data_IF_309288186524
#
_entry.id   IF_309288186524
#
_cell.length_a   1.000
_cell.length_b   1.000
_cell.length_c   1.000
_cell.angle_alpha   90.00
_cell.angle_beta   90.00
_cell.angle_gamma   90.00
#
_symmetry.space_group_name_H-M   'P 1'
#
loop_
_entity.id
_entity.type
_entity.pdbx_description
1 polymer ?
#
# COMPACT_ATOMS: atom_id res chain seq x y z
N UNK A 1 -9.84 -11.43 -17.51
CA UNK A 1 -10.24 -10.36 -17.46
C UNK A 1 -11.23 -9.65 -16.53
N UNK A 2 -11.30 -10.18 -15.67
CA UNK A 2 -12.14 -9.63 -14.50
C UNK A 2 -11.08 -9.38 -12.70
N UNK A 3 -10.32 -10.58 -12.64
CA UNK A 3 -9.69 -10.27 -11.44
C UNK A 3 -8.83 -9.63 -11.40
N UNK A 4 -8.04 -9.02 -12.45
CA UNK A 4 -7.15 -8.15 -12.84
C UNK A 4 -7.34 -6.56 -12.18
N UNK A 5 -8.74 -6.63 -12.18
CA UNK A 5 -9.15 -5.42 -11.34
C UNK A 5 -8.76 -4.90 -10.03
N UNK A 6 -9.43 -6.11 -9.59
CA UNK A 6 -9.55 -5.87 -8.11
C UNK A 6 -7.87 -6.07 -7.20
N UNK A 7 -7.02 -5.93 -7.67
CA UNK A 7 -5.66 -5.85 -7.52
C UNK A 7 -5.03 -4.25 -7.71
N UNK A 8 -5.77 -4.17 -8.90
CA UNK A 8 -5.60 -2.77 -8.97
C UNK A 8 -5.96 -1.85 -7.89
N UNK A 9 -7.14 -1.46 -7.19
CA UNK A 9 -7.48 -0.83 -6.78
C UNK A 9 -7.17 -0.53 -5.07
N UNK A 10 -6.37 -1.60 -4.47
CA UNK A 10 -5.49 -1.76 -3.38
C UNK A 10 -3.88 -1.38 -3.62
N UNK A 11 -3.99 -1.14 -4.61
CA UNK A 11 -2.53 -0.46 -4.74
C UNK A 11 -2.37 1.08 -5.32
N UNK A 12 -3.54 1.70 -5.17
CA UNK A 12 -3.91 3.11 -5.84
C UNK A 12 -3.83 4.37 -4.61
N UNK A 13 -4.40 3.49 -3.23
CA UNK A 13 -5.11 4.66 -2.29
C UNK A 13 -4.95 5.07 -1.33
N UNK A 14 -3.42 4.95 -1.02
CA UNK A 14 -2.36 5.70 0.25
C UNK A 14 -1.66 6.83 0.13
N UNK A 15 -2.64 8.00 0.21
CA UNK A 15 -2.63 9.35 0.04
C UNK A 15 -2.84 10.27 1.17
N UNK A 16 -1.62 11.04 1.57
CA UNK A 16 -1.68 12.19 2.37
C UNK A 16 -1.92 13.68 2.17
N UNK A 17 -3.16 14.33 2.73
CA UNK A 17 -3.08 15.57 2.76
C UNK A 17 -3.37 16.55 1.82
N UNK A 18 -4.41 17.64 1.69
CA UNK A 18 -3.78 18.96 2.20
C UNK A 18 -4.77 19.99 1.89
N UNK A 19 -4.87 20.94 3.92
CA UNK A 19 -5.03 22.62 3.51
C UNK A 19 -6.17 23.24 3.08
N UNK A 20 -6.08 24.59 3.57
CA UNK A 20 -6.72 25.99 3.30
C UNK A 20 -6.67 26.95 2.58
N UNK A 21 -7.66 27.37 2.53
CA UNK A 21 -7.92 28.52 1.40
C UNK A 21 -6.58 30.05 1.72
N UNK A 22 -6.31 30.82 0.92
CA UNK A 22 -5.86 31.76 0.33
C UNK A 22 -5.76 33.13 1.30
N UNK A 23 -4.65 33.70 2.12
CA UNK A 23 -4.82 34.75 2.96
C UNK A 23 -5.64 35.76 2.28
N UNK A 24 -5.36 36.51 1.14
CA UNK A 24 -6.06 37.34 -0.08
C UNK A 24 -7.15 37.43 0.15
N UNK A 25 -7.87 36.02 0.09
CA UNK A 25 -9.26 35.69 -0.77
C UNK A 25 -9.57 35.23 -2.10
N UNK A 26 -8.56 35.35 -2.54
CA UNK A 26 -8.69 34.38 -3.71
C UNK A 26 -8.60 32.75 -3.32
N UNK A 27 -9.51 32.17 -4.63
CA UNK A 27 -9.32 30.46 -4.67
C UNK A 27 -8.03 30.28 -4.65
N UNK A 28 -7.68 28.93 -3.84
CA UNK A 28 -6.48 28.45 -3.72
C UNK A 28 -6.16 28.08 -5.42
N UNK A 29 -5.02 27.67 -5.92
CA UNK A 29 -4.98 26.86 -7.68
C UNK A 29 -4.83 25.77 -7.37
N UNK A 30 -5.32 24.99 -7.45
CA UNK A 30 -4.90 23.37 -7.76
C UNK A 30 -3.91 23.08 -8.50
N UNK A 31 -3.25 22.54 -8.12
CA UNK A 31 -2.12 22.35 -8.47
C UNK A 31 -1.72 20.69 -8.32
N UNK A 32 -0.56 19.91 -9.20
CA UNK A 32 -0.45 18.40 -8.50
C UNK A 32 1.14 18.63 -8.08
N UNK A 33 1.14 17.45 -6.80
CA UNK A 33 2.34 17.40 -6.12
C UNK A 33 3.44 17.27 -7.11
N UNK A 34 4.83 17.93 -6.78
CA UNK A 34 6.05 18.12 -7.72
C UNK A 34 6.48 16.39 -8.06
N UNK A 35 6.10 15.24 -7.20
CA UNK A 35 5.93 14.12 -7.02
C UNK A 35 4.87 13.29 -7.67
N UNK A 36 3.56 13.92 -8.14
CA UNK A 36 2.21 12.88 -8.46
C UNK A 36 1.39 12.30 -7.63
N UNK A 37 1.88 12.85 -5.95
CA UNK A 37 0.93 11.49 -5.26
C UNK A 37 0.05 12.51 -4.41
N UNK A 38 -0.36 14.11 -4.56
CA UNK A 38 -1.37 14.52 -3.80
C UNK A 38 -1.80 15.88 -4.55
N UNK A 39 -2.29 16.79 -4.40
CA UNK A 39 -3.04 17.86 -4.93
C UNK A 39 -2.40 18.95 -4.09
N UNK A 40 -2.02 20.14 -4.44
CA UNK A 40 -1.34 20.97 -4.22
C UNK A 40 -2.02 22.00 -4.22
N UNK A 41 -2.38 22.86 -3.34
CA UNK A 41 -3.19 24.14 -3.35
C UNK A 41 -2.42 25.52 -2.70
N UNK A 42 -1.76 25.81 -3.83
CA UNK A 42 -0.57 27.03 -3.73
C UNK A 42 -1.35 28.23 -4.20
N UNK A 43 -1.27 29.87 -3.05
CA UNK A 43 -1.70 30.95 -4.03
C UNK A 43 -1.04 31.57 -4.55
N UNK A 44 -1.23 31.78 -6.35
CA UNK A 44 -0.13 32.40 -7.23
C UNK A 44 0.45 33.40 -7.11
N UNK A 45 2.26 32.67 -7.76
CA UNK A 45 2.98 33.64 -7.83
C UNK A 45 3.81 33.62 -9.14
N UNK A 46 3.92 34.47 -9.81
CA UNK A 46 4.33 34.49 -11.44
C UNK A 46 5.86 34.65 -11.22
N UNK A 47 6.28 34.20 -12.39
CA UNK A 47 7.85 33.74 -13.06
C UNK A 47 8.30 32.60 -12.79
N UNK A 48 9.18 31.73 -13.79
CA UNK A 48 9.49 32.57 -14.93
C UNK A 48 9.87 31.06 -16.06
N UNK A 49 9.68 31.65 -17.19
CA UNK A 49 10.12 30.41 -18.11
C UNK A 49 11.79 29.95 -18.43
N UNK A 50 11.85 29.04 -18.81
CA UNK A 50 13.33 28.30 -19.82
C UNK A 50 12.79 27.44 -20.42
N UNK A 51 13.60 27.35 -21.70
CA UNK A 51 13.74 26.67 -23.06
C UNK A 51 14.45 25.26 -22.76
N UNK A 52 13.64 24.58 -23.38
CA UNK A 52 14.30 23.17 -23.57
C UNK A 52 15.57 23.27 -24.94
N UNK A 53 16.65 22.93 -24.89
CA UNK A 53 17.42 22.42 -25.54
C UNK A 53 17.68 21.21 -26.49
N UNK A 54 17.57 20.87 -27.94
CA UNK A 54 17.55 19.78 -28.16
C UNK A 54 19.35 19.19 -28.99
N UNK A 55 20.10 18.24 -28.44
CA UNK A 55 21.03 18.06 -29.25
C UNK A 55 20.96 16.19 -29.83
N UNK A 56 21.51 16.45 -30.93
CA UNK A 56 21.87 14.94 -31.44
C UNK A 56 23.57 15.06 -31.28
N UNK A 57 24.00 14.47 -31.62
CA UNK A 57 24.27 12.59 -32.02
C UNK A 57 24.80 11.88 -31.13
N UNK A 58 25.29 10.89 -31.33
CA UNK A 58 25.15 9.11 -31.55
C UNK A 58 25.02 8.17 -30.41
N UNK A 59 24.81 7.14 -31.23
CA UNK A 59 25.03 5.91 -30.80
C UNK A 59 24.41 5.17 -30.88
N UNK A 60 24.64 3.60 -31.45
CA UNK A 60 23.55 2.75 -32.03
C UNK A 60 23.48 1.38 -31.42
N UNK A 61 21.72 1.29 -30.88
CA UNK A 61 21.06 0.28 -31.49
C UNK A 61 19.81 0.68 -31.78
N UNK A 62 19.74 0.17 -33.27
CA UNK A 62 18.50 -0.03 -34.02
C UNK A 62 17.17 -0.25 -33.21
N UNK A 63 16.94 0.42 -32.48
CA UNK A 63 15.51 0.36 -31.93
C UNK A 63 14.59 1.95 -31.57
N UNK A 64 15.51 2.81 -32.27
CA UNK A 64 14.92 4.18 -32.15
C UNK A 64 13.09 4.52 -32.01
N UNK A 65 12.22 3.60 -33.12
CA UNK A 65 11.10 3.26 -33.16
C UNK A 65 10.19 2.89 -31.75
N UNK A 66 10.86 2.02 -30.86
CA UNK A 66 10.34 1.81 -29.93
C UNK A 66 10.54 2.39 -28.52
N UNK A 67 12.14 2.79 -28.37
CA UNK A 67 12.46 3.41 -27.30
C UNK A 67 12.02 4.94 -26.79
N UNK A 68 11.41 4.81 -25.68
CA UNK A 68 10.77 5.91 -25.16
C UNK A 68 11.17 7.08 -24.31
N UNK A 69 11.58 7.87 -25.40
CA UNK A 69 12.48 9.04 -25.12
C UNK A 69 11.88 10.11 -23.77
N UNK A 70 12.01 9.16 -22.86
CA UNK A 70 12.17 10.12 -21.38
C UNK A 70 13.71 9.65 -20.48
N UNK A 71 14.02 10.33 -19.47
CA UNK A 71 15.39 10.76 -18.69
C UNK A 71 14.36 10.25 -17.18
N UNK A 72 14.75 9.11 -17.13
CA UNK A 72 14.03 8.46 -15.71
C UNK A 72 15.16 8.64 -14.77
N UNK A 73 16.32 8.95 -15.38
CA UNK A 73 17.36 9.35 -14.43
C UNK A 73 17.74 10.78 -13.87
N UNK A 74 16.90 11.70 -14.42
CA UNK A 74 16.67 12.96 -13.52
C UNK A 74 15.88 12.85 -11.75
N UNK A 75 15.75 11.43 -11.83
CA UNK A 75 14.99 11.49 -10.29
C UNK A 75 15.67 11.36 -9.40
N UNK A 76 15.14 11.67 -8.21
CA UNK A 76 15.74 12.00 -6.40
C UNK A 76 16.66 10.43 -6.42
N UNK A 77 18.07 9.97 -6.24
CA UNK A 77 18.14 9.48 -6.14
C UNK A 77 19.02 8.08 -7.30
N UNK A 78 18.71 9.06 -8.63
CA UNK A 78 19.52 8.79 -10.26
C UNK A 78 20.99 7.95 -9.71
N UNK A 79 21.67 7.24 -10.69
CA UNK A 79 20.61 6.51 -11.86
C UNK A 79 19.96 5.33 -11.42
N UNK A 80 18.39 4.93 -12.12
CA UNK A 80 17.76 4.17 -11.79
C UNK A 80 18.03 2.67 -12.92
N UNK A 81 18.82 3.47 -13.98
CA UNK A 81 19.32 2.24 -15.14
C UNK A 81 20.13 2.34 -15.77
N UNK A 82 20.78 1.88 -16.58
CA UNK A 82 22.16 1.60 -17.21
C UNK A 82 21.76 2.39 -18.36
N UNK A 83 21.37 3.68 -18.82
CA UNK A 83 22.16 4.21 -19.79
C UNK A 83 22.20 5.70 -19.60
N UNK A 84 23.30 5.87 -20.08
CA UNK A 84 23.99 7.89 -19.82
C UNK A 84 22.98 8.50 -20.25
N UNK A 85 22.03 8.54 -20.86
CA UNK A 85 20.50 9.71 -21.57
C UNK A 85 19.53 9.19 -20.73
N UNK A 86 19.11 8.28 -19.64
CA UNK A 86 18.15 7.80 -19.04
C UNK A 86 17.16 7.43 -20.01
N UNK A 87 17.74 6.78 -21.00
CA UNK A 87 16.50 6.41 -21.29
C UNK A 87 16.00 4.73 -20.82
N UNK A 88 15.60 4.60 -19.88
CA UNK A 88 14.87 3.59 -19.60
C UNK A 88 13.89 2.68 -19.83
N UNK A 89 13.05 2.83 -20.68
CA UNK A 89 11.63 2.02 -21.14
C UNK A 89 12.16 2.07 -22.77
N UNK A 90 11.50 0.84 -23.11
CA UNK A 90 10.83 0.66 -24.50
C UNK A 90 9.65 0.18 -24.88
N UNK A 91 8.81 0.39 -25.91
CA UNK A 91 7.85 0.01 -26.29
C UNK A 91 7.73 -1.70 -26.28
N UNK A 92 6.95 -2.58 -26.10
CA UNK A 92 7.14 -4.12 -26.47
C UNK A 92 7.06 -4.15 -28.21
N UNK A 93 7.61 -5.33 -28.85
CA UNK A 93 7.31 -4.94 -30.28
C UNK A 93 5.95 -5.23 -30.82
N UNK A 94 4.72 -5.54 -29.97
CA UNK A 94 3.34 -5.41 -29.99
C UNK A 94 2.56 -4.26 -29.58
N UNK A 95 3.18 -3.19 -29.12
CA UNK A 95 2.30 -2.47 -28.20
C UNK A 95 1.57 -1.53 -29.30
N UNK A 96 0.80 -1.21 -29.50
CA UNK A 96 -0.52 -0.50 -29.87
C UNK A 96 -0.27 1.02 -30.71
N UNK A 97 -0.50 1.52 -31.23
CA UNK A 97 -0.74 2.72 -31.87
C UNK A 97 -0.69 3.54 -30.79
N UNK A 98 -1.95 3.55 -30.58
CA UNK A 98 -2.63 4.19 -29.45
C UNK A 98 -1.52 4.12 -28.16
N UNK A 99 -1.28 3.20 -27.64
CA UNK A 99 -0.25 3.85 -26.52
C UNK A 99 0.64 4.42 -26.91
N UNK A 100 1.46 4.28 -28.06
CA UNK A 100 2.90 5.15 -28.35
C UNK A 100 2.12 6.12 -28.61
N UNK A 101 1.37 6.65 -29.50
CA UNK A 101 1.16 8.17 -29.21
C UNK A 101 0.31 9.07 -28.41
N UNK A 102 0.00 8.54 -27.70
CA UNK A 102 -0.88 8.92 -26.28
C UNK A 102 0.04 8.96 -24.74
N UNK A 103 0.45 7.62 -24.88
CA UNK A 103 0.77 7.66 -23.00
C UNK A 103 2.02 8.63 -22.99
N UNK A 104 2.47 9.08 -21.70
CA UNK A 104 3.06 10.11 -21.54
C UNK A 104 4.12 10.09 -20.02
N UNK A 105 5.15 10.09 -19.97
CA UNK A 105 5.74 9.98 -19.18
C UNK A 105 6.60 11.71 -18.81
N UNK A 106 6.21 11.80 -17.37
CA UNK A 106 6.08 13.04 -17.05
C UNK A 106 5.71 13.40 -16.20
N UNK A 107 5.89 14.53 -15.03
CA UNK A 107 5.08 15.02 -13.65
C UNK A 107 4.61 16.15 -14.18
N UNK A 108 4.17 16.30 -15.23
CA UNK A 108 3.10 17.20 -15.58
C UNK A 108 1.53 17.17 -15.83
N UNK A 109 0.48 18.03 -15.32
CA UNK A 109 -0.94 17.84 -15.30
C UNK A 109 -0.89 16.69 -16.89
N UNK A 110 -0.63 17.18 -18.23
CA UNK A 110 -0.80 16.31 -19.01
C UNK A 110 -0.16 14.58 -19.14
N UNK A 111 1.24 14.82 -18.78
CA UNK A 111 1.15 13.12 -18.70
C UNK A 111 1.00 12.56 -17.53
N UNK A 112 0.23 13.06 -16.44
CA UNK A 112 -0.50 12.25 -15.84
C UNK A 112 -2.23 11.90 -16.03
N UNK A 113 -2.71 13.05 -17.05
CA UNK A 113 -3.98 12.61 -17.46
C UNK A 113 -4.00 11.14 -18.61
N UNK A 114 -2.41 11.43 -19.12
CA UNK A 114 -2.67 10.46 -20.45
C UNK A 114 -2.06 9.17 -19.60
N UNK A 115 -1.18 8.94 -18.41
CA UNK A 115 -1.32 7.87 -17.66
C UNK A 115 -2.40 7.29 -17.14
N UNK A 116 -3.68 8.29 -16.75
CA UNK A 116 -4.84 7.55 -16.19
C UNK A 116 -5.78 7.32 -17.20
N UNK A 117 -5.88 7.93 -18.35
CA UNK A 117 -6.94 7.49 -19.46
C UNK A 117 -6.66 6.15 -20.19
N UNK A 118 -5.06 5.66 -20.40
CA UNK A 118 -4.34 5.45 -21.15
C UNK A 118 -3.43 4.39 -20.12
N UNK A 119 -4.02 3.90 -19.06
CA UNK A 119 -3.30 2.92 -17.92
C UNK A 119 -2.85 2.06 -18.82
N UNK A 120 -3.33 0.92 -19.21
CA UNK A 120 -3.68 -0.24 -19.60
C UNK A 120 -2.11 -0.14 -20.89
N UNK A 121 -1.89 0.91 -20.94
CA UNK A 121 -0.42 0.70 -21.92
C UNK A 121 0.72 0.78 -21.45
N UNK A 122 0.86 0.29 -19.88
CA UNK A 122 2.12 0.12 -18.92
C UNK A 122 2.30 -1.21 -19.00
N UNK A 123 1.47 -2.05 -19.75
CA UNK A 123 1.48 -3.35 -19.61
C UNK A 123 2.20 -3.49 -21.21
N UNK A 124 2.49 -2.75 -22.12
CA UNK A 124 3.10 -2.55 -23.25
C UNK A 124 4.02 -2.17 -23.16
N UNK A 125 4.66 -1.89 -22.23
CA UNK A 125 6.13 -1.04 -21.92
C UNK A 125 7.22 -2.35 -21.61
N UNK A 126 8.21 -1.84 -21.60
CA UNK A 126 9.42 -2.96 -20.98
C UNK A 126 10.55 -1.67 -20.43
N UNK A 127 10.71 -1.80 -19.01
CA UNK A 127 11.76 -1.41 -18.50
C UNK A 127 13.13 -1.64 -18.61
N UNK A 128 14.47 -0.95 -18.80
CA UNK A 128 15.98 -1.43 -18.29
C UNK A 128 15.98 -2.06 -16.77
N UNK A 129 16.77 -2.96 -16.55
CA UNK A 129 17.14 -3.64 -15.32
C UNK A 129 17.27 -2.26 -14.07
N UNK A 130 16.40 -2.60 -13.12
CA UNK A 130 16.64 -1.33 -12.04
C UNK A 130 17.87 -1.48 -11.41
N UNK A 131 18.21 -0.36 -11.19
CA UNK A 131 19.65 -0.34 -10.48
C UNK A 131 19.29 0.08 -9.06
N UNK A 132 19.04 -1.13 -8.41
CA UNK A 132 18.23 -0.86 -6.78
C UNK A 132 19.51 -0.39 -5.62
N UNK A 133 19.21 0.19 -4.45
CA UNK A 133 20.36 0.66 -3.50
C UNK A 133 20.83 -0.56 -2.57
N UNK A 134 21.98 -0.65 -2.05
CA UNK A 134 22.09 -1.55 -0.87
C UNK A 134 21.76 -0.57 0.62
N UNK A 135 21.21 -1.78 1.12
CA UNK A 135 20.52 -1.07 2.63
C UNK A 135 21.61 -1.54 3.54
N UNK A 136 21.82 -0.63 4.29
CA UNK A 136 22.96 -1.35 5.52
C UNK A 136 21.67 -1.23 6.83
N UNK A 137 21.27 -2.99 7.10
CA UNK A 137 20.69 -2.64 8.21
C UNK A 137 21.61 -2.89 9.56
N UNK A 138 21.07 -2.15 10.72
CA UNK A 138 21.35 -2.29 11.81
C UNK A 138 20.84 -3.00 12.64
N UNK A 139 21.12 -4.63 12.86
CA UNK A 139 20.53 -5.55 13.80
C UNK A 139 20.75 -4.84 15.32
N UNK A 140 21.62 -3.90 16.00
CA UNK A 140 21.73 -3.73 16.95
C UNK A 140 21.29 -2.73 17.62
N UNK A 141 20.54 -1.67 16.74
CA UNK A 141 20.02 -0.66 16.96
C UNK A 141 18.78 -0.57 18.20
N UNK A 142 19.21 0.09 19.62
CA UNK A 142 18.43 0.25 20.51
C UNK A 142 17.45 1.36 20.28
N UNK A 143 16.35 1.28 20.89
CA UNK A 143 15.43 2.24 20.84
C UNK A 143 16.10 3.72 21.36
N UNK A 144 15.34 4.93 20.70
CA UNK A 144 15.98 5.99 21.40
C UNK A 144 15.22 5.96 22.31
N UNK A 145 15.35 7.76 23.18
CA UNK A 145 15.21 8.08 24.36
C UNK A 145 13.62 8.43 24.08
N UNK A 146 13.10 8.95 22.90
CA UNK A 146 11.57 9.54 22.69
C UNK A 146 10.90 8.17 22.36
N UNK A 147 11.18 6.45 21.73
CA UNK A 147 11.09 5.41 21.70
C UNK A 147 10.63 5.39 22.80
N UNK A 148 11.46 5.13 23.92
CA UNK A 148 11.11 4.13 24.94
C UNK A 148 10.11 4.90 25.75
N UNK A 149 10.08 6.49 25.79
CA UNK A 149 9.23 7.22 27.08
C UNK A 149 7.57 7.08 26.01
N UNK A 150 7.74 6.71 24.48
CA UNK A 150 6.16 6.45 23.83
C UNK A 150 5.69 5.10 24.06
N UNK A 151 6.64 4.43 24.05
CA UNK A 151 6.46 3.00 24.67
C UNK A 151 5.99 2.51 26.02
N UNK A 152 6.62 3.24 26.78
CA UNK A 152 5.94 3.32 27.90
C UNK A 152 4.76 3.66 28.61
N UNK A 153 4.36 4.79 27.58
CA UNK A 153 2.91 5.25 27.89
C UNK A 153 2.31 4.38 27.06
N UNK A 154 2.57 3.84 26.18
CA UNK A 154 1.29 2.94 25.28
C UNK A 154 1.07 2.26 26.29
N UNK A 155 2.48 1.25 26.50
CA UNK A 155 2.04 -0.21 27.33
C UNK A 155 1.35 0.10 28.27
N UNK A 156 2.20 1.62 29.20
CA UNK A 156 1.04 2.22 30.43
C UNK A 156 -0.69 2.29 30.02
N UNK A 157 -1.22 2.57 28.88
CA UNK A 157 -2.60 2.82 28.51
C UNK A 157 -2.62 1.77 28.52
N UNK A 158 -2.51 0.27 28.08
CA UNK A 158 -2.96 -1.26 28.02
C UNK A 158 -2.41 -1.57 26.61
N UNK A 159 -2.34 -0.52 25.75
CA UNK A 159 -2.18 -0.20 23.97
C UNK A 159 -1.74 -1.89 23.49
N UNK A 160 -1.00 -2.35 24.09
CA UNK A 160 -0.13 -3.65 24.01
C UNK A 160 -0.50 -5.12 24.21
N UNK A 161 -2.05 -5.10 24.62
CA UNK A 161 -2.37 -5.85 25.37
C UNK A 161 -4.19 -5.79 25.34
N UNK A 162 -4.67 -7.34 24.67
CA UNK A 162 -6.08 -7.69 24.76
C UNK A 162 -7.01 -6.90 25.84
N UNK A 163 -8.42 -5.88 25.18
CA UNK A 163 -9.24 -5.67 25.86
C UNK A 163 -10.48 -6.15 25.65
N UNK A 164 -11.30 -5.89 26.88
CA UNK A 164 -13.27 -5.96 27.55
C UNK A 164 -14.15 -5.48 26.68
N UNK A 165 -13.04 -3.90 26.04
CA UNK A 165 -13.71 -2.85 25.25
C UNK A 165 -14.04 -3.60 23.94
N UNK A 166 -15.86 -3.21 23.60
CA UNK A 166 -16.01 -4.16 22.39
C UNK A 166 -15.73 -2.63 21.28
N UNK A 167 -15.22 -3.21 19.93
CA UNK A 167 -15.15 -2.50 18.95
C UNK A 167 -16.72 -1.56 18.25
N UNK A 168 -16.79 -1.02 17.65
CA UNK A 168 -17.97 0.38 17.33
C UNK A 168 -17.61 0.41 16.25
N UNK A 169 -18.78 -0.68 15.00
CA UNK A 169 -19.14 -0.44 13.83
C UNK A 169 -19.70 1.38 13.84
N UNK A 170 -19.45 1.82 12.63
CA UNK A 170 -20.30 2.63 12.31
C UNK A 170 -20.68 2.99 10.63
N UNK A 171 -21.71 2.63 10.34
CA UNK A 171 -21.56 2.57 9.07
C UNK A 171 -22.25 3.61 8.14
N UNK A 172 -22.32 3.91 6.91
CA UNK A 172 -23.03 4.80 5.98
C UNK A 172 -24.89 4.60 6.37
N UNK A 173 -26.04 5.25 6.00
CA UNK A 173 -26.66 4.98 6.15
C UNK A 173 -28.02 4.03 5.14
N UNK A 174 -26.61 4.08 3.88
CA UNK A 174 -27.15 3.31 2.69
C UNK A 174 -26.22 2.04 2.84
N UNK A 175 -25.24 1.78 3.54
CA UNK A 175 -24.80 0.59 3.52
C UNK A 175 -26.20 -0.82 3.81
N UNK A 176 -26.05 -1.71 3.18
CA UNK A 176 -27.02 -2.87 3.38
C UNK A 176 -26.73 -3.26 5.03
N UNK A 177 -27.36 -3.97 5.94
CA UNK A 177 -27.35 -4.57 6.50
C UNK A 177 -26.20 -6.19 7.07
N UNK A 178 -26.81 -7.17 5.42
CA UNK A 178 -26.19 -7.46 4.75
C UNK A 178 -24.36 -7.72 4.91
N UNK A 179 -23.70 -6.42 4.21
CA UNK A 179 -22.32 -6.18 4.31
C UNK A 179 -22.04 -5.97 5.74
N UNK A 180 -23.33 -4.88 6.96
CA UNK A 180 -22.35 -5.05 8.34
C UNK A 180 -22.36 -6.19 8.89
N UNK A 181 -23.44 -7.32 8.46
CA UNK A 181 -23.27 -8.13 8.88
C UNK A 181 -22.15 -9.29 8.98
N UNK A 182 -21.59 -9.20 7.58
CA UNK A 182 -19.89 -9.86 6.85
C UNK A 182 -19.23 -9.04 7.53
N UNK A 183 -18.96 -7.67 7.72
CA UNK A 183 -18.11 -6.83 8.27
C UNK A 183 -18.12 -7.39 9.93
N UNK A 184 -19.15 -7.72 10.42
CA UNK A 184 -19.47 -7.86 12.35
C UNK A 184 -18.35 -9.93 11.92
N UNK A 185 -18.69 -10.50 11.28
CA UNK A 185 -18.17 -11.96 10.71
C UNK A 185 -16.52 -11.85 11.00
N UNK A 186 -16.19 -11.20 10.09
CA UNK A 186 -14.71 -11.10 9.54
C UNK A 186 -14.09 -10.66 11.02
N UNK A 187 -14.77 -9.70 11.41
CA UNK A 187 -14.18 -9.03 12.68
C UNK A 187 -14.08 -10.16 13.66
N UNK A 188 -15.19 -10.78 14.10
CA UNK A 188 -15.00 -11.55 15.21
C UNK A 188 -14.39 -13.07 15.10
N UNK A 189 -14.36 -13.69 14.17
CA UNK A 189 -13.19 -14.59 13.53
C UNK A 189 -11.65 -14.24 13.47
N UNK A 190 -11.52 -12.64 13.13
CA UNK A 190 -10.17 -11.78 13.87
C UNK A 190 -10.15 -11.69 14.91
N UNK A 191 -10.69 -11.40 15.81
CA UNK A 191 -10.87 -11.30 17.26
C UNK A 191 -10.46 -12.82 18.01
N UNK A 192 -11.03 -13.57 17.71
CA UNK A 192 -10.82 -15.06 18.37
C UNK A 192 -9.64 -15.20 18.03
N UNK A 193 -8.94 -15.18 16.53
CA UNK A 193 -7.95 -15.42 16.01
C UNK A 193 -6.53 -14.71 17.12
N UNK A 194 -6.82 -13.53 17.38
CA UNK A 194 -5.72 -12.82 17.83
C UNK A 194 -5.52 -12.26 19.04
N UNK A 195 -6.99 -12.33 19.25
CA UNK A 195 -7.43 -10.99 20.45
C UNK A 195 -8.19 -10.47 20.21
N UNK A 196 -9.20 -9.26 21.13
CA UNK A 196 -9.50 -7.77 21.21
C UNK A 196 -8.57 -7.14 21.67
N UNK A 197 -8.57 -6.25 20.38
CA UNK A 197 -7.34 -5.21 20.82
C UNK A 197 -7.76 -3.55 20.14
N UNK A 198 -7.74 -2.60 21.10
CA UNK A 198 -8.46 -1.39 21.10
C UNK A 198 -8.08 -0.55 22.17
N UNK A 199 -8.77 0.36 22.14
CA UNK A 199 -10.45 0.26 21.41
C UNK A 199 -10.46 0.54 20.27
N UNK A 200 -11.05 0.38 19.57
CA UNK A 200 -11.50 0.37 18.28
C UNK A 200 -12.57 0.84 17.79
N UNK A 201 -12.87 1.36 16.41
CA UNK A 201 -13.71 2.00 15.81
C UNK A 201 -13.91 1.62 14.11
N UNK A 202 -14.75 1.01 13.40
CA UNK A 202 -14.69 0.45 12.21
C UNK A 202 -15.69 1.40 11.70
N UNK A 203 -15.72 2.11 10.31
CA UNK A 203 -16.01 2.70 9.76
C UNK A 203 -16.62 2.39 8.47
N UNK A 204 -17.76 2.18 8.06
CA UNK A 204 -18.01 1.69 6.94
C UNK A 204 -18.68 2.42 5.13
N UNK A 205 -17.56 2.79 4.88
CA UNK A 205 -18.12 3.94 3.93
C UNK A 205 -19.47 3.32 3.01
N UNK A 206 -20.23 4.11 2.36
CA UNK A 206 -21.24 4.03 1.15
C UNK A 206 -21.16 4.44 0.01
N UNK A 207 -22.19 4.45 -1.03
CA UNK A 207 -22.02 4.57 -2.09
C UNK A 207 -22.71 6.09 -1.88
N UNK A 208 -22.93 6.90 -1.39
CA UNK A 208 -23.86 8.28 -1.34
C UNK A 208 -22.64 9.52 -0.68
N UNK A 209 -22.83 10.09 -1.13
CA UNK A 209 -21.20 11.46 -0.65
C UNK A 209 -22.38 12.54 0.52
N UNK A 210 -23.57 12.29 0.12
CA UNK A 210 -24.42 13.28 0.66
C UNK A 210 -24.65 13.09 2.53
N UNK A 211 -24.17 11.68 2.33
CA UNK A 211 -24.23 11.21 3.75
C UNK A 211 -23.26 11.30 4.84
N UNK A 212 -22.06 10.79 4.18
CA UNK A 212 -20.70 10.46 4.64
C UNK A 212 -19.66 11.69 5.84
N UNK A 213 -19.99 13.27 5.63
CA UNK A 213 -19.53 13.92 6.26
C UNK A 213 -20.18 14.21 8.09
N UNK A 214 -21.09 13.44 8.63
CA UNK A 214 -21.39 12.97 10.08
C UNK A 214 -19.67 11.99 10.22
N UNK A 215 -19.54 11.04 9.37
CA UNK A 215 -18.64 10.01 9.70
C UNK A 215 -17.36 10.55 9.26
N UNK A 216 -16.79 11.51 8.56
CA UNK A 216 -15.75 11.65 8.07
C UNK A 216 -15.28 13.13 9.97
N UNK A 217 -16.57 13.22 10.26
CA UNK A 217 -16.31 14.11 11.22
C UNK A 217 -16.29 13.02 12.51
N UNK A 218 -16.91 12.35 12.82
CA UNK A 218 -16.80 11.23 14.11
C UNK A 218 -15.18 10.05 13.95
N UNK A 219 -14.87 9.99 12.75
CA UNK A 219 -13.57 9.40 12.48
C UNK A 219 -12.36 10.83 12.62
N UNK A 220 -12.35 11.95 12.84
CA UNK A 220 -11.63 12.43 12.43
C UNK A 220 -11.24 13.36 14.23
N UNK A 221 -12.47 12.92 14.91
CA UNK A 221 -12.59 13.44 16.52
C UNK A 221 -12.08 12.19 17.35
N UNK A 222 -12.14 11.25 16.57
CA UNK A 222 -11.73 10.02 17.36
C UNK A 222 -10.39 9.47 17.23
N UNK A 223 -9.39 9.67 15.99
CA UNK A 223 -8.22 9.38 15.83
C UNK A 223 -6.79 10.46 15.67
N UNK A 224 -7.54 12.04 15.76
CA UNK A 224 -6.62 12.76 15.50
C UNK A 224 -6.76 13.10 16.88
N UNK A 225 -5.69 14.49 17.19
CA UNK A 225 -5.32 15.46 18.32
C UNK A 225 -7.10 16.15 18.17
N UNK A 226 -7.62 16.98 19.54
CA UNK A 226 -8.23 18.20 19.21
C UNK A 226 -7.36 19.59 18.71
N UNK A 227 -5.92 19.07 19.30
CA UNK A 227 -5.41 20.57 18.12
C UNK A 227 -4.39 20.24 17.28
N UNK A 228 -5.07 19.14 16.55
CA UNK A 228 -4.92 19.12 14.97
C UNK A 228 -5.86 19.46 14.03
N UNK A 229 -5.97 20.45 13.38
CA UNK A 229 -7.49 21.13 12.68
C UNK A 229 -8.62 19.98 12.38
N UNK A 230 -9.20 19.52 12.60
CA UNK A 230 -10.52 18.80 11.87
C UNK A 230 -10.23 18.84 10.46
N UNK A 231 -10.25 20.29 9.92
CA UNK A 231 -9.51 20.58 8.89
C UNK A 231 -8.38 19.75 8.15
N UNK A 232 -7.62 19.64 8.54
CA UNK A 232 -6.58 18.99 7.56
C UNK A 232 -6.68 17.18 8.04
N UNK A 233 -7.35 16.71 8.88
CA UNK A 233 -7.84 15.45 8.76
C UNK A 233 -9.06 15.22 7.40
N UNK A 234 -9.91 16.08 7.60
CA UNK A 234 -10.76 16.49 6.43
C UNK A 234 -10.24 16.85 5.17
N UNK A 235 -9.59 17.15 4.77
CA UNK A 235 -8.92 17.57 3.56
C UNK A 235 -7.42 16.60 3.01
N UNK A 236 -7.64 15.22 4.26
CA UNK A 236 -6.34 13.85 3.93
C UNK A 236 -7.42 12.77 4.05
N UNK A 237 -7.19 11.95 5.15
CA UNK A 237 -7.88 10.74 5.18
C UNK A 237 -9.69 11.22 5.04
N UNK A 238 -10.02 12.37 5.33
CA UNK A 238 -11.46 12.80 5.12
C UNK A 238 -11.89 13.09 3.37
N UNK A 239 -10.93 13.01 2.71
CA UNK A 239 -11.07 13.33 1.41
C UNK A 239 -10.93 11.96 0.75
N UNK A 240 -10.21 10.82 1.33
CA UNK A 240 -10.02 9.41 0.73
C UNK A 240 -11.74 9.19 1.09
N UNK A 241 -12.24 9.26 2.63
CA UNK A 241 -14.09 8.59 2.57
C UNK A 241 -14.38 8.98 1.92
N UNK A 242 -14.39 10.49 1.33
CA UNK A 242 -15.69 10.59 0.28
C UNK A 242 -14.94 10.12 -1.14
N UNK A 243 -14.16 9.85 -1.60
CA UNK A 243 -13.81 9.32 -2.87
C UNK A 243 -14.34 8.16 -2.64
N UNK A 244 -14.35 7.02 -1.94
CA UNK A 244 -14.92 6.00 -1.62
C UNK A 244 -16.44 5.99 -1.85
N UNK A 245 -16.85 7.03 -1.80
CA UNK A 245 -18.24 7.09 -1.76
C UNK A 245 -19.03 7.76 -2.67
N UNK A 246 -17.92 7.99 -3.80
CA UNK A 246 -18.33 8.16 -5.25
C UNK A 246 -17.98 7.85 -6.64
N UNK A 247 -16.63 7.54 -6.74
CA UNK A 247 -15.78 6.54 -6.98
C UNK A 247 -16.15 5.10 -7.38
N UNK A 248 -16.46 5.01 -9.19
CA UNK A 248 -16.98 3.55 -9.16
C UNK A 248 -15.92 3.12 -10.14
N UNK A 249 -15.74 1.69 -10.68
CA UNK A 249 -15.75 0.87 -9.76
C UNK A 249 -15.30 0.71 -8.36
N UNK A 250 -15.57 0.27 -7.12
CA UNK A 250 -15.09 0.68 -6.10
C UNK A 250 -14.97 -0.57 -4.72
N UNK A 251 -13.89 -0.74 -3.78
CA UNK A 251 -13.47 -1.95 -3.19
C UNK A 251 -12.28 -1.83 -2.62
N UNK A 252 -12.26 -0.38 -1.32
CA UNK A 252 -10.77 -0.95 -0.53
C UNK A 252 -11.15 -1.23 0.66
N UNK A 253 -9.72 -0.76 1.59
CA UNK A 253 -9.85 -0.26 2.74
C UNK A 253 -8.48 0.81 3.44
N UNK A 254 -8.80 1.18 4.47
CA UNK A 254 -7.34 1.65 5.58
C UNK A 254 -7.40 1.56 6.84
N UNK A 255 -6.31 1.50 7.64
CA UNK A 255 -6.07 1.29 8.94
C UNK A 255 -5.70 3.15 9.52
N UNK A 256 -6.05 3.36 10.55
CA UNK A 256 -5.24 4.54 11.11
C UNK A 256 -5.26 4.59 13.02
N UNK A 257 -4.00 5.00 13.23
CA UNK A 257 -3.08 4.66 14.74
C UNK A 257 -3.45 6.24 15.48
N UNK A 258 -4.53 5.90 16.39
CA UNK A 258 -4.38 7.57 17.01
C UNK A 258 -3.41 6.84 18.48
N UNK A 259 -2.15 6.37 18.11
CA UNK A 259 -1.25 5.99 19.15
C UNK A 259 -0.82 7.24 19.61
N UNK A 260 -0.25 8.06 19.35
CA UNK A 260 0.48 9.35 19.87
C UNK A 260 -0.56 10.15 20.67
N UNK A 261 -1.65 9.64 20.61
CA UNK A 261 -2.93 10.78 21.58
C UNK A 261 -2.94 10.41 23.10
N UNK A 262 -3.44 11.36 23.77
CA UNK A 262 -3.40 11.29 25.29
C UNK A 262 -4.10 10.30 26.04
N UNK A 263 -5.24 9.63 24.70
CA UNK A 263 -5.78 8.52 25.27
C UNK A 263 -5.53 7.81 23.85
N UNK A 264 -5.13 6.95 23.47
CA UNK A 264 -4.83 6.31 22.10
C UNK A 264 -5.55 5.59 21.60
N UNK A 265 -6.37 5.64 20.63
CA UNK A 265 -7.20 4.88 19.48
C UNK A 265 -6.64 4.32 18.38
N UNK A 266 -7.52 3.30 17.99
CA UNK A 266 -6.93 2.38 16.61
C UNK A 266 -8.53 2.90 15.98
N UNK A 267 -8.43 2.56 14.57
CA UNK A 267 -9.99 2.75 13.85
C UNK A 267 -9.31 1.84 12.78
N UNK A 268 -10.03 1.27 11.66
CA UNK A 268 -10.09 1.28 10.16
C UNK A 268 -11.60 1.76 9.35
N UNK A 269 -10.87 2.16 8.31
CA UNK A 269 -12.12 2.48 7.12
C UNK A 269 -12.28 1.56 6.04
N UNK A 270 -13.56 0.70 5.79
CA UNK A 270 -14.21 0.31 4.86
C UNK A 270 -14.76 0.64 3.66
N UNK A 271 -14.21 0.51 2.32
CA UNK A 271 -15.54 0.62 1.32
C UNK A 271 -16.26 -0.41 0.75
N UNK A 272 -17.21 -1.36 0.62
CA UNK A 272 -17.35 -2.23 0.21
C UNK A 272 -17.35 -2.68 -1.43
N UNK A 273 -17.66 -3.23 -1.91
CA UNK A 273 -17.02 -3.66 -3.34
C UNK A 273 -18.58 -2.91 -4.46
N UNK A 274 -18.23 -2.20 -5.41
CA UNK A 274 -19.19 -0.90 -5.67
C UNK A 274 -18.96 -1.48 -7.51
N UNK A 275 -20.51 -1.45 -8.14
CA UNK A 275 -19.64 -1.46 -9.04
C UNK A 275 -19.83 -0.09 -10.34
N UNK A 276 -20.09 0.00 -11.55
CA UNK A 276 -19.83 0.82 -12.86
C UNK A 276 -21.59 1.76 -12.88
N UNK A 277 -22.49 1.10 -11.99
CA UNK A 277 -23.67 1.65 -11.72
C UNK A 277 -24.14 2.36 -10.24
N UNK A 278 -22.71 2.54 -9.97
CA UNK A 278 -23.16 2.66 -8.40
C UNK A 278 -23.79 1.71 -7.60
N UNK A 279 -23.64 0.46 -7.47
CA UNK A 279 -24.07 -0.63 -6.87
C UNK A 279 -23.25 -1.21 -5.82
N UNK A 280 -23.51 -1.71 -4.88
CA UNK A 280 -23.11 -2.56 -3.96
C UNK A 280 -23.06 -4.19 -4.30
N UNK A 281 -22.04 -4.38 -4.76
CA UNK A 281 -21.80 -5.74 -5.63
C UNK A 281 -21.76 -6.73 -4.87
N UNK A 282 -22.22 -6.88 -3.73
CA UNK A 282 -22.28 -7.59 -2.23
C UNK A 282 -24.00 -7.79 -2.61
N UNK A 283 -24.79 -7.23 -2.97
CA UNK A 283 -26.38 -7.28 -3.06
C UNK A 283 -26.65 -8.24 -4.49
N UNK A 284 -25.32 -8.88 -5.43
CA UNK A 284 -25.62 -9.49 -6.56
C UNK A 284 -24.79 -10.57 -6.54
N UNK A 285 -23.52 -10.90 -5.87
CA UNK A 285 -22.90 -11.81 -5.86
C UNK A 285 -22.46 -12.22 -4.50
N UNK A 286 -22.62 -13.38 -4.04
CA UNK A 286 -22.36 -13.94 -2.71
C UNK A 286 -20.52 -13.89 -2.16
N UNK A 287 -19.80 -14.20 -3.19
CA UNK A 287 -18.71 -13.92 -3.10
C UNK A 287 -17.94 -12.77 -2.49
N UNK A 288 -18.71 -11.88 -3.08
CA UNK A 288 -18.27 -10.33 -2.34
C UNK A 288 -18.68 -9.96 -0.48
N UNK A 289 -19.32 -10.77 -0.38
CA UNK A 289 -20.19 -10.57 1.07
C UNK A 289 -18.82 -11.84 1.77
N UNK A 290 -18.21 -12.65 1.19
CA UNK A 290 -17.66 -13.18 1.28
C UNK A 290 -16.28 -12.42 1.63
N UNK A 291 -15.63 -11.80 0.72
CA UNK A 291 -14.60 -10.72 0.24
C UNK A 291 -14.52 -9.75 1.60
N UNK A 292 -15.48 -9.41 2.24
CA UNK A 292 -16.36 -8.60 3.01
C UNK A 292 -14.99 -8.65 4.22
N UNK A 293 -15.69 -10.05 4.82
CA UNK A 293 -15.13 -10.82 5.60
C UNK A 293 -13.52 -10.66 5.76
N UNK A 294 -12.89 -10.99 4.58
CA UNK A 294 -11.58 -10.68 4.45
C UNK A 294 -10.56 -9.54 4.01
N UNK A 295 -11.30 -8.65 3.55
CA UNK A 295 -11.13 -7.29 4.08
C UNK A 295 -11.10 -7.17 5.26
N UNK A 296 -11.80 -7.21 6.52
CA UNK A 296 -12.19 -6.87 7.70
C UNK A 296 -11.24 -7.83 8.59
N UNK A 297 -10.74 -9.02 7.87
CA UNK A 297 -9.65 -9.20 8.52
C UNK A 297 -8.28 -8.71 8.25
N UNK A 298 -8.00 -8.30 6.65
CA UNK A 298 -6.79 -7.58 6.55
C UNK A 298 -6.87 -6.43 7.65
N UNK A 299 -7.60 -6.03 7.73
CA UNK A 299 -7.76 -4.27 8.23
C UNK A 299 -7.51 -4.76 9.99
N UNK A 300 -8.10 -5.52 10.40
CA UNK A 300 -8.14 -6.06 12.00
C UNK A 300 -6.88 -6.21 12.25
N UNK A 301 -5.61 -6.66 10.99
CA UNK A 301 -4.45 -7.08 11.32
C UNK A 301 -3.79 -5.85 11.91
N UNK A 302 -3.84 -4.72 11.11
CA UNK A 302 -3.33 -3.53 11.03
C UNK A 302 -3.42 -3.13 12.33
N UNK A 303 -4.97 -3.02 13.24
CA UNK A 303 -5.09 -3.18 14.09
C UNK A 303 -4.13 -3.89 15.32
N UNK A 304 -4.15 -4.68 15.15
CA UNK A 304 -3.04 -5.72 15.90
C UNK A 304 -1.60 -5.70 15.89
N UNK A 305 -0.87 -5.48 14.64
CA UNK A 305 0.09 -4.96 14.15
C UNK A 305 0.17 -4.16 15.27
N UNK A 306 -0.55 -2.50 14.73
CA UNK A 306 -0.93 -1.23 15.68
C UNK A 306 -0.64 -1.71 16.99
N UNK A 307 -1.01 -2.74 18.01
CA UNK A 307 -0.53 -3.17 19.47
C UNK A 307 0.75 -3.65 19.42
N UNK A 308 1.27 -4.31 18.20
CA UNK A 308 2.49 -4.84 18.91
C UNK A 308 4.02 -3.89 18.65
N UNK A 309 3.43 -2.79 17.94
CA UNK A 309 4.77 -2.24 17.56
C UNK A 309 4.38 -0.53 17.94
N UNK A 310 5.18 -0.94 19.92
CA UNK A 310 5.37 -0.05 20.49
C UNK A 310 6.32 1.25 20.39
N UNK A 311 7.59 0.93 19.64
CA UNK A 311 8.65 1.34 20.22
C UNK A 311 8.55 2.59 18.63
N UNK A 312 7.51 3.17 18.68
CA UNK A 312 7.24 4.15 17.08
C UNK A 312 8.16 5.74 17.33
N UNK A 313 8.95 5.49 16.83
CA UNK A 313 10.13 6.63 16.23
C UNK A 313 10.12 7.04 14.91
N UNK A 314 11.42 8.00 14.69
CA UNK A 314 12.02 8.66 13.63
C UNK A 314 11.68 7.59 12.22
N UNK A 315 11.87 7.99 10.78
CA UNK A 315 11.69 7.09 9.69
C UNK A 315 13.14 6.51 9.80
N UNK A 316 12.54 5.19 9.28
CA UNK A 316 13.44 3.96 8.69
C UNK A 316 13.88 3.29 10.06
N UNK A 317 13.39 3.81 11.02
CA UNK A 317 13.22 2.95 12.62
C UNK A 317 13.17 1.17 12.67
N UNK A 318 14.21 0.76 13.27
CA UNK A 318 14.33 -0.75 13.16
C UNK A 318 13.23 -1.69 14.22
N UNK A 319 12.44 -0.55 14.35
CA UNK A 319 11.09 -0.45 15.55
C UNK A 319 9.89 -0.12 14.43
N UNK A 320 9.98 0.44 13.67
CA UNK A 320 9.14 0.46 12.75
C UNK A 320 9.14 -0.61 11.64
N UNK A 321 7.99 -1.61 11.26
CA UNK A 321 7.90 -2.84 10.37
C UNK A 321 8.24 -2.14 8.76
N UNK A 322 9.22 -2.72 8.03
CA UNK A 322 8.96 -1.97 6.35
C UNK A 322 8.02 -2.45 6.20
N UNK A 323 7.33 -1.67 5.24
CA UNK A 323 6.22 -1.50 4.23
C UNK A 323 5.40 -2.93 3.68
N UNK A 324 6.39 -3.82 3.18
CA UNK A 324 6.02 -5.39 2.89
C UNK A 324 5.86 -6.42 4.15
N UNK A 325 6.09 -5.87 5.00
CA UNK A 325 6.07 -7.39 6.46
C UNK A 325 4.62 -6.48 6.84
N UNK A 326 4.40 -5.63 6.30
CA UNK A 326 3.45 -4.34 6.95
C UNK A 326 1.83 -5.27 6.04
N UNK A 327 2.10 -4.70 5.11
CA UNK A 327 1.24 -5.15 4.38
C UNK A 327 0.92 -6.88 3.81
N UNK A 328 1.90 -7.34 3.59
CA UNK A 328 2.01 -8.89 3.28
C UNK A 328 1.61 -9.88 4.01
N UNK A 329 2.09 -9.23 5.47
CA UNK A 329 1.21 -10.19 6.74
C UNK A 329 -0.08 -10.37 6.82
N UNK A 330 -0.76 -9.54 7.10
CA UNK A 330 -2.32 -8.58 6.71
C UNK A 330 -2.86 -9.46 5.36
N UNK A 331 -2.54 -9.45 4.36
CA UNK A 331 -3.16 -9.90 3.42
C UNK A 331 -3.14 -11.54 3.51
N UNK A 332 -1.73 -12.06 3.84
CA UNK A 332 -1.25 -13.83 4.01
C UNK A 332 -2.58 -13.91 5.16
N UNK A 333 -2.85 -13.30 6.22
CA UNK A 333 -3.87 -13.64 7.38
C UNK A 333 -4.82 -13.75 7.63
N UNK A 334 -5.02 -12.74 5.95
CA UNK A 334 -6.80 -12.58 5.91
C UNK A 334 -7.00 -13.76 4.81
N UNK A 335 -5.99 -14.28 4.01
CA UNK A 335 -6.30 -15.72 3.06
C UNK A 335 -6.02 -16.86 4.25
N UNK A 336 -5.36 -16.83 5.53
CA UNK A 336 -5.37 -18.04 6.33
C UNK A 336 -6.71 -18.28 6.62
N UNK A 337 -6.92 -17.12 7.26
CA UNK A 337 -8.32 -17.09 8.08
C UNK A 337 -9.65 -17.02 7.32
N UNK A 338 -9.75 -16.58 5.66
CA UNK A 338 -10.55 -16.62 5.23
C UNK A 338 -11.00 -18.16 4.18
N UNK A 339 -9.86 -18.84 4.56
CA UNK A 339 -9.62 -20.50 3.52
C UNK A 339 -10.17 -21.15 5.09
N UNK A 340 -9.52 -20.73 6.38
CA UNK A 340 -10.14 -21.98 7.56
C UNK A 340 -11.32 -21.88 7.53
N UNK A 341 -11.89 -20.36 7.44
CA UNK A 341 -13.68 -20.10 7.83
C UNK A 341 -14.36 -20.63 6.19
N UNK A 342 -13.59 -21.13 5.16
CA UNK A 342 -14.53 -21.38 3.62
C UNK A 342 -14.62 -20.17 2.97
N UNK A 343 -14.42 -18.62 3.27
CA UNK A 343 -14.73 -18.08 2.69
C UNK A 343 -14.40 -17.99 1.03
N UNK A 344 -12.62 -18.41 1.06
CA UNK A 344 -12.12 -18.34 -0.39
C UNK A 344 -11.09 -19.58 0.01
N UNK A 345 -11.00 -20.23 -1.65
CA UNK A 345 -9.73 -20.78 -1.92
C UNK A 345 -8.36 -20.27 -1.66
N UNK A 346 -7.32 -20.65 -1.10
CA UNK A 346 -5.94 -19.81 -1.10
C UNK A 346 -5.33 -20.29 -2.02
N UNK A 347 -5.23 -21.21 -2.34
CA UNK A 347 -4.42 -21.97 -3.99
C UNK A 347 -4.51 -21.31 -4.79
N UNK A 348 -5.95 -21.31 -5.57
CA UNK A 348 -6.22 -20.40 -6.71
C UNK A 348 -5.64 -19.06 -6.76
N UNK A 349 -5.57 -18.71 -5.72
CA UNK A 349 -5.03 -17.16 -5.62
C UNK A 349 -3.46 -17.00 -5.34
N UNK A 350 -2.50 -17.75 -4.94
CA UNK A 350 -1.18 -18.40 -5.28
C UNK A 350 -1.01 -18.56 -6.50
N UNK A 351 -1.38 -19.34 -7.40
CA UNK A 351 -1.18 -19.31 -8.76
C UNK A 351 -1.61 -18.44 -9.58
N UNK A 352 -2.49 -17.26 -9.12
CA UNK A 352 -2.65 -16.25 -9.67
C UNK A 352 -1.40 -14.99 -9.32
N UNK A 353 -1.18 -15.25 -7.86
CA UNK A 353 0.07 -14.43 -7.63
C UNK A 353 1.29 -14.71 -8.17
N UNK A 354 1.85 -15.79 -8.39
CA UNK A 354 2.84 -15.99 -9.00
C UNK A 354 2.98 -15.84 -10.84
N UNK A 355 1.64 -15.84 -11.13
CA UNK A 355 2.42 -15.29 -12.57
C UNK A 355 2.12 -13.39 -12.82
N UNK A 356 1.35 -12.84 -12.20
CA UNK A 356 1.61 -11.50 -11.67
C UNK A 356 2.91 -11.33 -11.17
N UNK A 357 3.57 -11.62 -10.40
CA UNK A 357 5.17 -11.40 -9.66
C UNK A 357 6.46 -12.18 -11.38
N UNK A 358 5.80 -12.81 -11.83
CA UNK A 358 6.54 -13.07 -13.12
C UNK A 358 6.53 -12.21 -13.86
N UNK A 359 5.18 -11.87 -14.65
CA UNK A 359 4.71 -10.91 -15.30
C UNK A 359 5.69 -9.30 -15.08
N UNK A 360 5.21 -8.99 -13.80
CA UNK A 360 6.23 -8.27 -13.37
C UNK A 360 7.73 -8.00 -13.08
N UNK A 361 8.17 -9.05 -13.29
CA UNK A 361 9.91 -9.35 -13.20
C UNK A 361 10.05 -9.33 -14.87
N UNK A 362 9.14 -9.71 -15.47
CA UNK A 362 9.34 -9.41 -17.10
C UNK A 362 9.59 -8.20 -17.55
N UNK A 363 8.92 -6.96 -16.84
CA UNK A 363 8.15 -6.09 -17.36
C UNK A 363 9.02 -5.23 -16.57
N UNK A 364 9.89 -5.09 -15.06
CA UNK A 364 10.50 -4.05 -14.77
C UNK A 364 11.48 -5.14 -14.05
N UNK A 365 12.82 -5.30 -14.64
CA UNK A 365 13.73 -6.54 -14.51
C UNK A 365 14.41 -5.85 -13.37
N UNK A 366 15.58 -6.70 -12.65
CA UNK A 366 16.44 -5.73 -11.25
C UNK A 366 15.49 -5.25 -10.17
N UNK A 367 14.54 -5.49 -10.15
CA UNK A 367 13.59 -4.41 -8.79
C UNK A 367 13.41 -5.65 -7.75
N UNK A 368 13.77 -5.63 -6.53
CA UNK A 368 13.51 -6.58 -5.27
C UNK A 368 13.08 -5.82 -4.09
N UNK A 369 12.51 -6.48 -3.38
CA UNK A 369 11.74 -6.23 -2.16
C UNK A 369 12.51 -5.16 -1.47
N UNK A 370 14.05 -5.69 -1.36
CA UNK A 370 14.75 -4.49 -0.54
C UNK A 370 14.98 -3.30 -1.57
N UNK A 371 14.07 -3.09 -2.44
CA UNK A 371 14.07 -1.49 -2.68
C UNK A 371 12.72 -0.97 -2.33
N UNK A 372 11.98 -1.62 -1.44
CA UNK A 372 10.67 -0.86 -0.63
C UNK A 372 10.89 -1.23 0.56
N UNK A 373 11.96 -1.62 1.78
CA UNK A 373 12.47 -1.92 2.88
C UNK A 373 12.63 -0.14 3.76
N UNK A 374 13.13 0.91 2.87
CA UNK A 374 13.29 2.06 3.32
C UNK A 374 12.41 2.93 2.57
N UNK A 375 12.16 4.04 2.97
CA UNK A 375 11.17 5.22 2.42
C UNK A 375 11.94 5.59 1.28
N UNK A 376 13.35 5.84 1.35
CA UNK A 376 14.13 6.35 0.59
C UNK A 376 14.79 5.13 -0.78
N UNK A 377 14.56 4.08 -1.00
CA UNK A 377 13.93 2.90 -1.48
C UNK A 377 12.91 3.46 -2.29
N UNK A 378 11.87 2.95 -1.40
CA UNK A 378 10.53 2.82 -2.35
C UNK A 378 10.07 4.40 -3.04
N UNK A 379 11.17 5.94 -2.79
CA UNK A 379 10.67 6.77 -3.36
C UNK A 379 11.62 6.88 -4.48
N UNK A 380 12.62 5.96 -4.60
CA UNK A 380 13.16 5.30 -6.06
C UNK A 380 12.53 4.49 -6.66
N UNK A 381 11.98 3.40 -6.60
CA UNK A 381 10.34 2.61 -7.35
C UNK A 381 9.89 3.47 -7.42
N UNK A 382 8.90 4.39 -7.11
CA UNK A 382 8.08 5.44 -7.52
C UNK A 382 8.49 6.26 -8.81
N UNK A 383 9.40 7.08 -8.55
CA UNK A 383 10.65 8.05 -9.03
C UNK A 383 10.99 6.73 -10.62
N UNK A 384 10.82 5.49 -10.60
CA UNK A 384 11.38 5.11 -12.10
C UNK A 384 9.79 4.52 -12.49
N UNK A 385 8.90 3.55 -12.08
CA UNK A 385 7.74 3.05 -12.38
C UNK A 385 6.51 3.37 -11.71
N UNK A 386 5.83 4.41 -10.94
CA UNK A 386 5.38 4.41 -9.73
C UNK A 386 4.71 3.82 -9.11
N UNK A 387 3.16 4.19 -8.48
CA UNK A 387 2.76 3.02 -7.26
C UNK A 387 2.30 2.22 -8.33
N UNK A 388 2.18 1.48 -9.31
CA UNK A 388 1.89 0.23 -9.65
C UNK A 388 3.14 -0.74 -9.72
N UNK A 389 4.23 -0.19 -9.37
CA UNK A 389 5.75 -0.85 -8.45
C UNK A 389 5.76 -1.28 -7.46
N UNK A 390 5.42 -0.18 -6.87
CA UNK A 390 5.00 -0.06 -5.56
C UNK A 390 3.80 -1.19 -4.79
N UNK A 391 3.05 -1.30 -5.39
CA UNK A 391 1.79 -2.41 -5.22
C UNK A 391 2.13 -3.72 -5.50
N UNK A 392 2.56 -3.74 -6.50
CA UNK A 392 3.32 -5.68 -6.80
C UNK A 392 4.36 -5.51 -6.20
N UNK A 393 5.20 -4.95 -5.96
CA UNK A 393 6.35 -5.32 -4.45
C UNK A 393 5.71 -5.28 -3.07
N UNK A 394 4.66 -4.79 -2.37
CA UNK A 394 4.09 -4.69 -1.13
C UNK A 394 3.06 -6.04 -1.18
N UNK A 395 2.99 -6.14 -2.28
CA UNK A 395 0.85 -6.78 -1.76
C UNK A 395 1.75 -8.34 -2.83
N UNK A 396 1.93 -8.48 -3.72
CA UNK A 396 1.84 -9.92 -4.54
C UNK A 396 3.57 -10.43 -4.63
N UNK A 397 4.64 -9.63 -4.46
CA UNK A 397 5.83 -9.96 -4.48
C UNK A 397 6.19 -10.44 -2.95
N UNK A 398 5.81 -9.66 -2.21
CA UNK A 398 5.89 -9.69 -0.39
C UNK A 398 4.73 -11.13 0.05
N UNK A 399 3.75 -11.23 -0.68
CA UNK A 399 2.85 -12.23 -0.12
C UNK A 399 3.55 -13.57 -0.27
N UNK A 400 4.40 -13.83 -1.53
CA UNK A 400 5.14 -14.60 -2.21
C UNK A 400 6.28 -15.59 -1.27
N UNK A 401 6.91 -14.03 -0.88
CA UNK A 401 7.77 -14.49 0.77
C UNK A 401 7.28 -14.66 1.80
N UNK A 402 5.79 -13.97 2.02
CA UNK A 402 5.30 -14.36 3.25
C UNK A 402 4.74 -15.79 3.78
N UNK A 403 4.37 -16.04 2.41
CA UNK A 403 3.96 -17.90 2.53
C UNK A 403 4.90 -18.71 2.04
N UNK A 404 6.74 -18.48 2.07
CA UNK A 404 7.64 -19.19 1.96
C UNK A 404 8.42 -19.12 3.35
N UNK A 405 7.97 -17.99 4.00
CA UNK A 405 8.01 -17.82 5.69
C UNK A 405 7.40 -18.49 6.46
N UNK A 406 6.07 -18.77 6.43
CA UNK A 406 5.22 -19.75 6.78
C UNK A 406 5.28 -21.13 6.62
N UNK A 407 5.14 -21.50 5.38
CA UNK A 407 5.91 -22.59 5.26
C UNK A 407 7.20 -23.69 5.76
N UNK A 408 8.51 -22.49 5.49
CA UNK A 408 9.31 -22.94 6.40
C UNK A 408 9.47 -23.04 7.72
N UNK A 409 8.35 -22.26 8.47
CA UNK A 409 7.88 -22.47 9.86
C UNK A 409 6.74 -22.54 10.71
N UNK A 410 5.36 -21.89 10.46
CA UNK A 410 4.11 -22.10 10.37
C UNK A 410 3.32 -20.50 10.26
N UNK A 411 1.99 -20.43 10.55
CA UNK A 411 1.36 -19.26 10.43
C UNK A 411 1.05 -18.78 11.43
N UNK A 412 1.65 -19.66 12.85
CA UNK A 412 1.60 -18.99 14.31
C UNK A 412 3.04 -18.46 14.79
N UNK A 413 3.85 -18.80 14.21
CA UNK A 413 5.57 -18.16 14.01
C UNK A 413 5.17 -16.65 13.08
N UNK A 414 4.67 -16.62 12.43
CA UNK A 414 4.70 -15.27 11.59
C UNK A 414 3.53 -14.35 12.12
N UNK A 415 1.89 -14.49 12.11
CA UNK A 415 0.99 -13.92 12.75
C UNK A 415 1.33 -13.66 14.42
N UNK A 416 2.07 -14.77 14.92
CA UNK A 416 2.03 -14.38 17.07
C UNK A 416 3.54 -14.57 17.00
N UNK A 417 4.28 -15.12 17.09
CA UNK A 417 5.52 -15.16 17.54
C UNK A 417 6.59 -14.11 16.89
N UNK A 418 6.41 -13.88 15.69
CA UNK A 418 7.25 -12.42 14.95
C UNK A 418 6.88 -11.39 15.63
N UNK A 419 5.49 -11.18 16.13
CA UNK A 419 5.04 -10.09 16.81
C UNK A 419 5.93 -9.74 18.35
N UNK A 420 5.17 -10.83 18.97
CA UNK A 420 6.13 -11.33 20.05
C UNK A 420 7.36 -10.46 20.73
N UNK A 421 8.17 -11.12 19.46
CA UNK A 421 9.83 -10.64 19.51
C UNK A 421 9.85 -9.44 19.10
N UNK A 422 9.50 -9.04 17.68
CA UNK A 422 9.52 -7.63 17.47
C UNK A 422 9.52 -6.39 18.20
N UNK A 423 8.42 -6.33 19.12
CA UNK A 423 7.91 -5.62 19.73
C UNK A 423 8.79 -5.28 21.17
N UNK A 424 10.21 -6.45 21.51
CA UNK A 424 11.00 -5.92 22.46
C UNK A 424 12.61 -6.03 21.45
N UNK A 425 12.80 -6.57 20.52
CA UNK A 425 14.22 -6.72 19.57
C UNK A 425 13.88 -6.28 18.05
N UNK A 426 12.89 -5.43 17.84
CA UNK A 426 12.93 -4.50 16.48
C UNK A 426 12.71 -5.91 15.74
N UNK A 427 12.34 -5.50 14.18
CA UNK A 427 11.75 -6.92 13.34
C UNK A 427 13.30 -7.14 12.39
N UNK A 428 13.87 -6.70 12.39
CA UNK A 428 15.14 -7.55 11.95
C UNK A 428 15.34 -8.54 12.56
N UNK A 429 16.03 -8.31 13.91
CA UNK A 429 16.33 -9.49 14.79
C UNK A 429 15.46 -10.19 15.28
N UNK A 430 13.94 -9.68 15.20
CA UNK A 430 12.76 -10.60 15.67
C UNK A 430 12.58 -11.73 14.41
N UNK A 431 12.68 -11.35 13.19
CA UNK A 431 13.11 -11.87 12.11
C UNK A 431 14.25 -13.09 11.76
N UNK A 432 15.10 -12.54 12.26
CA UNK A 432 16.15 -13.56 12.48
C UNK A 432 15.88 -14.69 13.59
N UNK A 433 15.12 -14.58 14.92
CA UNK A 433 14.68 -14.96 15.53
C UNK A 433 13.81 -16.53 15.69
N UNK A 434 13.08 -16.13 14.62
CA UNK A 434 11.80 -16.58 14.78
C UNK A 434 12.11 -17.15 13.38
N UNK A 435 12.40 -16.97 12.16
CA UNK A 435 12.00 -18.05 10.68
C UNK A 435 13.71 -18.53 10.95
N UNK A 436 14.64 -17.90 11.83
CA UNK A 436 16.24 -19.07 11.45
C UNK A 436 16.74 -18.57 10.60
N UNK A 437 16.90 -17.42 9.85
CA UNK A 437 17.45 -17.26 8.70
C UNK A 437 18.02 -15.59 8.57
N UNK A 438 19.02 -15.08 8.10
CA UNK A 438 18.94 -13.58 8.33
C UNK A 438 17.96 -12.89 7.10
N UNK A 439 17.38 -11.81 7.61
CA UNK A 439 17.12 -10.68 6.13
C UNK A 439 17.60 -11.02 4.72
N UNK A 440 18.59 -10.82 4.83
CA UNK A 440 20.48 -10.84 3.32
C UNK A 440 20.03 -12.21 2.88
N UNK A 441 20.08 -14.03 3.82
CA UNK A 441 19.87 -14.85 2.99
C UNK A 441 18.69 -15.24 2.48
N UNK A 442 17.78 -15.15 3.70
CA UNK A 442 16.10 -14.77 3.10
C UNK A 442 16.04 -14.26 1.47
N UNK A 443 16.14 -13.30 1.58
CA UNK A 443 16.38 -12.21 -0.20
C UNK A 443 16.84 -12.93 -1.28
N UNK A 444 18.45 -13.12 -0.72
CA UNK A 444 18.65 -14.27 -1.61
C UNK A 444 18.05 -15.73 -2.19
N UNK A 445 17.83 -16.16 -1.33
CA UNK A 445 16.64 -17.29 -1.56
C UNK A 445 14.87 -17.27 -1.85
N UNK A 446 14.56 -16.20 -2.25
CA UNK A 446 13.71 -15.33 -2.58
C UNK A 446 13.45 -15.14 -4.13
N UNK A 447 14.89 -14.52 -4.23
CA UNK A 447 15.63 -14.01 -5.84
C UNK A 447 16.03 -15.72 -6.29
N UNK A 448 16.15 -16.60 -5.85
CA UNK A 448 16.38 -18.20 -6.21
C UNK A 448 15.07 -18.75 -6.44
N UNK A 449 14.42 -18.93 -5.64
CA UNK A 449 12.80 -19.12 -5.77
C UNK A 449 11.83 -18.87 -7.07
N UNK A 450 11.92 -17.17 -7.12
CA UNK A 450 10.95 -16.56 -8.26
C UNK A 450 12.25 -16.97 -9.19
N UNK A 451 13.22 -16.90 -9.58
CA UNK A 451 14.59 -17.57 -10.98
C UNK A 451 13.57 -18.77 -11.40
N UNK A 452 13.05 -19.50 -10.51
CA UNK A 452 12.69 -21.37 -11.03
C UNK A 452 11.75 -20.64 -11.93
N UNK A 453 11.40 -21.74 -12.91
CA UNK A 453 9.77 -21.79 -14.06
C UNK A 453 8.74 -21.81 -12.94
N UNK A 454 7.69 -21.21 -13.24
CA UNK A 454 6.30 -20.68 -13.07
C UNK A 454 5.71 -21.93 -12.30
N UNK A 455 5.67 -23.30 -13.29
CA UNK A 455 4.64 -24.32 -12.84
C UNK A 455 5.85 -25.01 -11.46
N UNK A 456 7.10 -24.61 -11.54
CA UNK A 456 7.84 -24.65 -10.01
C UNK A 456 7.84 -24.56 -8.97
N UNK A 457 7.43 -23.15 -8.94
CA UNK A 457 6.74 -22.02 -8.03
C UNK A 457 5.61 -22.31 -7.64
N UNK A 458 4.48 -22.94 -8.30
CA UNK A 458 3.79 -23.40 -8.09
C UNK A 458 3.13 -24.90 -7.47
N UNK A 459 4.30 -25.39 -7.83
CA UNK A 459 4.29 -26.76 -7.38
C UNK A 459 4.73 -26.91 -5.93
N UNK A 460 5.67 -25.85 -5.39
CA UNK A 460 6.06 -25.49 -4.11
C UNK A 460 5.16 -24.76 -3.13
N UNK A 461 4.33 -23.88 -3.40
CA UNK A 461 3.76 -23.06 -2.45
C UNK A 461 2.25 -24.13 -2.49
#
# INVERSE_FOLDING_TARGET
MKNLLLILVLSFLSIQSFAAGCPDGSEPVRSISADGTYFVFECDNTADKDEDNLIEESGAINDEGSLIKYNFNKGSGAPFCDDPRGYCASWKSNASSECKDNYRFGNDQRSLQTQLDYENCVNQIKFKPFIGTKLNRSSNASPTWNEKANADRLIKAGWDKPTLVQPKIIAASDVPKVIKDAVEEGLNASIERLGNYGPLKIYIIGNDDSIIEPIIKDFCNWSKNKSDDFKRCSDDQGEGMREMAYIFPGGNGFADHGWYLQKPTQTFVLNPAAGDSNEFLALKYDDELQYEKVVTAHEYFHVYQGAHTVFRGEENSVYSLPRWIEESHAVYFSWVLGNENGWIDINDRIAETVQEVSSFRDRVPGMTMIDIESESGTKRVTDYCGELCIGQLQYSYALIATILLAQKTSDDALFLDFYKQHKNIGWVAAFEKVFGISVDEFYLSLEDFLSMPIYKQIEQL
#
